data_IF_085286183704
#
_entry.id   IF_085286183704
#
_cell.length_a   1.000
_cell.length_b   1.000
_cell.length_c   1.000
_cell.angle_alpha   90.00
_cell.angle_beta   90.00
_cell.angle_gamma   90.00
#
_symmetry.space_group_name_H-M   'P 1'
#
loop_
_entity.id
_entity.type
_entity.pdbx_description
1 polymer ?
#
# COMPACT_ATOMS: atom_id res chain seq x y z
N UNK A 1 -16.32 23.08 -23.86
CA UNK A 1 -15.41 21.94 -23.78
C UNK A 1 -16.16 20.80 -24.07
N UNK A 2 -15.34 19.94 -25.01
CA UNK A 2 -16.69 18.64 -25.44
C UNK A 2 -15.79 17.96 -24.35
N UNK A 3 -16.78 17.40 -23.14
CA UNK A 3 -15.78 16.20 -22.15
C UNK A 3 -15.76 14.77 -23.31
N UNK A 4 -14.58 14.00 -23.63
CA UNK A 4 -14.27 12.89 -24.21
C UNK A 4 -15.19 12.16 -23.76
N UNK A 5 -16.26 11.47 -24.90
CA UNK A 5 -16.78 10.34 -25.25
C UNK A 5 -15.97 9.11 -24.63
N UNK A 6 -15.92 8.54 -23.39
CA UNK A 6 -15.36 7.41 -23.11
C UNK A 6 -16.12 6.56 -23.60
N UNK A 7 -15.77 5.77 -24.19
CA UNK A 7 -16.43 4.42 -24.89
C UNK A 7 -16.44 3.28 -23.41
N UNK A 8 -18.10 2.51 -23.10
CA UNK A 8 -18.27 2.06 -22.52
C UNK A 8 -17.38 0.89 -21.74
N UNK A 9 -16.34 0.38 -22.97
CA UNK A 9 -15.61 -0.40 -22.33
C UNK A 9 -14.27 0.07 -21.69
N UNK A 10 -13.85 0.93 -21.80
CA UNK A 10 -13.05 2.37 -21.38
C UNK A 10 -13.19 2.83 -19.92
N UNK A 11 -14.93 2.82 -19.63
CA UNK A 11 -15.21 3.44 -18.69
C UNK A 11 -15.41 1.99 -17.68
N UNK A 12 -15.90 0.77 -18.28
CA UNK A 12 -15.58 -0.44 -17.29
C UNK A 12 -14.13 -0.68 -16.71
N UNK A 13 -12.99 -0.73 -17.28
CA UNK A 13 -11.68 -0.36 -17.51
C UNK A 13 -11.20 0.32 -15.79
N UNK A 14 -11.72 1.12 -16.23
CA UNK A 14 -11.72 2.65 -15.18
C UNK A 14 -12.20 2.36 -13.77
N UNK A 15 -13.60 1.17 -14.21
CA UNK A 15 -14.69 1.35 -12.54
C UNK A 15 -13.42 -0.08 -11.92
N UNK A 16 -12.57 -1.04 -13.03
CA UNK A 16 -12.07 -2.22 -12.35
C UNK A 16 -11.18 -2.05 -11.68
N UNK A 17 -9.87 -0.34 -12.52
CA UNK A 17 -8.86 -0.27 -11.54
C UNK A 17 -9.28 0.45 -10.51
N UNK A 18 -10.03 1.07 -10.52
CA UNK A 18 -10.50 2.03 -9.26
C UNK A 18 -10.75 1.02 -7.47
N UNK A 19 -11.35 0.04 -8.39
CA UNK A 19 -11.93 -1.15 -7.43
C UNK A 19 -10.95 -1.85 -6.71
N UNK A 20 -9.89 -2.13 -7.66
CA UNK A 20 -8.53 -3.22 -7.18
C UNK A 20 -7.73 -2.13 -5.86
N UNK A 21 -7.86 -0.43 -6.78
CA UNK A 21 -6.75 0.86 -5.76
C UNK A 21 -7.48 0.50 -4.68
N UNK A 22 -8.67 0.66 -4.15
CA UNK A 22 -9.42 0.39 -3.05
C UNK A 22 -9.10 -0.59 -2.03
N UNK A 23 -9.26 -1.98 -2.87
CA UNK A 23 -9.08 -3.23 -2.36
C UNK A 23 -7.29 -3.01 -1.71
N UNK A 24 -6.65 -2.89 -2.67
CA UNK A 24 -4.71 -2.70 -2.51
C UNK A 24 -4.90 -1.83 -0.88
N UNK A 25 -5.38 -1.01 -0.89
CA UNK A 25 -5.35 0.31 0.21
C UNK A 25 -5.73 0.18 1.14
N UNK A 26 -6.62 -0.64 1.29
CA UNK A 26 -7.86 -1.54 2.52
C UNK A 26 -6.72 -1.99 2.83
N UNK A 27 -5.83 -3.45 2.43
CA UNK A 27 -4.95 -4.52 2.59
C UNK A 27 -4.26 -4.06 3.18
N UNK A 28 -3.14 -2.68 2.34
CA UNK A 28 -2.56 -2.09 2.93
C UNK A 28 -2.49 -1.27 4.64
N UNK A 29 -3.82 -0.76 4.85
CA UNK A 29 -4.29 -0.14 6.18
C UNK A 29 -4.46 -1.27 7.54
N UNK A 30 -4.95 -2.58 6.56
CA UNK A 30 -5.13 -3.40 8.09
C UNK A 30 -4.16 -4.00 8.15
N UNK A 31 -2.92 -3.90 7.23
CA UNK A 31 -1.17 -4.77 7.78
C UNK A 31 -0.85 -3.75 8.35
N UNK A 32 -0.97 -2.55 8.20
CA UNK A 32 -0.21 -1.21 8.99
C UNK A 32 -0.61 -1.03 10.11
N UNK A 33 -1.96 -1.15 10.44
CA UNK A 33 -2.42 -0.95 11.85
C UNK A 33 -2.13 -2.06 12.52
N UNK A 34 -2.58 -3.77 12.36
CA UNK A 34 -2.04 -4.60 12.63
C UNK A 34 -0.08 -4.61 13.35
N UNK A 35 0.21 -4.47 12.37
CA UNK A 35 1.80 -3.76 12.47
C UNK A 35 2.05 -3.51 13.47
N UNK A 36 1.64 -2.02 13.39
CA UNK A 36 1.66 -0.77 14.59
C UNK A 36 1.28 -1.20 15.76
N UNK A 37 -0.09 -1.52 16.01
CA UNK A 37 -0.74 -2.16 17.28
C UNK A 37 0.53 -3.28 18.00
N UNK A 38 0.80 -4.38 17.24
CA UNK A 38 1.65 -4.95 17.66
C UNK A 38 3.45 -4.44 18.13
N UNK A 39 3.31 -3.60 17.62
CA UNK A 39 4.78 -3.23 18.20
C UNK A 39 4.70 -1.92 18.95
N UNK A 40 3.34 -0.91 19.21
CA UNK A 40 3.37 0.35 20.21
C UNK A 40 2.33 -0.06 20.78
N UNK A 41 1.94 -1.05 20.75
CA UNK A 41 0.76 -1.20 22.31
C UNK A 41 0.96 -2.19 23.09
N UNK A 42 0.89 -2.35 24.19
CA UNK A 42 1.77 -3.69 24.80
C UNK A 42 0.44 -4.62 25.07
N UNK A 43 0.43 -6.07 25.26
CA UNK A 43 -0.65 -6.63 25.85
C UNK A 43 -1.29 -6.24 26.73
N UNK A 44 -1.03 -5.76 27.90
CA UNK A 44 -1.23 -5.30 29.17
C UNK A 44 -1.80 -4.42 29.11
N UNK A 45 -3.08 -3.90 29.02
CA UNK A 45 -3.14 -2.34 29.15
C UNK A 45 -3.77 -1.75 30.51
N UNK A 46 -2.38 -1.12 30.82
CA UNK A 46 -2.88 0.02 32.06
C UNK A 46 -4.20 0.83 32.21
N UNK A 47 -4.55 1.68 31.37
CA UNK A 47 -5.53 2.99 31.18
C UNK A 47 -6.17 2.07 29.25
N UNK A 48 -7.56 2.67 29.54
CA UNK A 48 -7.83 2.65 27.74
C UNK A 48 -7.77 3.39 27.51
N UNK A 49 -7.16 4.76 27.38
CA UNK A 49 -6.59 6.11 26.72
C UNK A 49 -4.59 5.21 26.13
N UNK A 50 -4.57 6.09 24.89
CA UNK A 50 -3.13 5.96 24.57
C UNK A 50 -2.15 6.57 25.25
N UNK A 51 -1.75 6.18 26.26
CA UNK A 51 -0.61 6.71 26.81
C UNK A 51 0.49 7.90 25.85
N UNK A 52 1.12 9.17 26.12
CA UNK A 52 2.01 9.60 25.58
C UNK A 52 2.76 8.67 24.89
N UNK A 53 3.60 7.90 25.53
CA UNK A 53 4.77 6.83 24.68
C UNK A 53 4.10 6.16 23.43
N UNK A 54 2.50 5.66 23.39
CA UNK A 54 2.10 4.79 22.01
C UNK A 54 1.92 5.58 21.38
N UNK A 55 1.31 6.60 21.43
CA UNK A 55 1.01 7.80 20.43
C UNK A 55 2.16 8.49 19.78
N UNK A 56 3.29 8.95 20.17
CA UNK A 56 4.19 9.03 19.64
C UNK A 56 4.97 8.14 18.85
N UNK A 57 4.84 6.49 19.81
CA UNK A 57 5.25 5.11 19.01
C UNK A 57 4.74 5.10 17.75
N UNK A 58 2.96 4.91 17.62
CA UNK A 58 2.03 5.02 16.59
C UNK A 58 2.62 5.82 15.29
N UNK A 59 2.72 7.48 15.42
CA UNK A 59 3.04 8.55 14.36
C UNK A 59 4.67 7.80 14.19
N UNK A 60 5.77 7.45 14.45
CA UNK A 60 6.77 7.19 14.00
C UNK A 60 6.76 5.64 13.04
N UNK A 61 5.79 4.84 13.93
CA UNK A 61 5.52 3.26 13.40
C UNK A 61 4.83 3.78 11.73
N UNK A 62 3.87 4.60 11.49
CA UNK A 62 2.98 4.70 10.10
C UNK A 62 4.21 5.38 9.14
N UNK A 63 4.33 6.24 9.86
CA UNK A 63 5.57 6.56 8.65
C UNK A 63 6.67 5.57 8.70
N UNK A 64 7.39 4.85 9.14
CA UNK A 64 8.18 4.05 8.89
C UNK A 64 7.63 2.85 8.08
N UNK A 65 6.25 2.34 8.07
CA UNK A 65 5.82 1.88 7.45
C UNK A 65 5.78 2.28 6.49
N UNK A 66 5.30 3.28 5.90
CA UNK A 66 5.00 4.02 4.37
C UNK A 66 5.87 4.32 3.49
N UNK A 67 7.57 4.80 4.13
CA UNK A 67 8.81 4.36 3.86
C UNK A 67 9.11 3.01 3.35
N UNK A 68 8.96 2.36 4.37
CA UNK A 68 9.50 1.06 3.93
C UNK A 68 8.43 0.73 2.58
N UNK A 69 7.29 0.99 2.78
CA UNK A 69 5.96 0.12 1.80
C UNK A 69 6.39 1.17 0.06
N UNK A 70 6.95 2.20 0.56
CA UNK A 70 7.36 2.87 -0.68
C UNK A 70 8.83 2.29 -1.60
N UNK A 71 9.62 2.15 -0.66
CA UNK A 71 11.28 1.48 -0.97
C UNK A 71 10.68 0.37 -1.67
N UNK A 72 10.08 -0.82 -0.90
CA UNK A 72 9.66 -1.82 -1.51
C UNK A 72 9.09 -2.02 -3.19
N UNK A 73 8.30 -1.02 -2.93
CA UNK A 73 7.24 -0.77 -4.39
C UNK A 73 8.19 -0.82 -5.43
N UNK A 74 9.22 0.36 -5.56
CA UNK A 74 10.12 0.56 -5.78
C UNK A 74 11.20 -0.63 -6.38
N UNK A 75 11.62 -1.27 -5.35
CA UNK A 75 12.38 -1.81 -5.91
C UNK A 75 11.82 -3.68 -6.55
N UNK A 76 10.41 -3.71 -6.18
CA UNK A 76 9.66 -4.82 -6.70
C UNK A 76 9.20 -3.92 -8.43
N UNK A 77 8.76 -3.64 -8.61
CA UNK A 77 8.83 -2.58 -10.16
C UNK A 77 10.12 -2.73 -11.08
N UNK A 78 11.04 -2.41 -10.28
CA UNK A 78 12.29 -2.29 -11.20
C UNK A 78 12.82 -3.44 -11.17
N UNK A 79 12.48 -5.16 -10.08
CA UNK A 79 12.91 -6.16 -10.45
C UNK A 79 12.02 -6.45 -11.50
N UNK A 80 10.59 -6.25 -11.53
CA UNK A 80 9.72 -6.76 -12.94
C UNK A 80 10.17 -6.15 -14.15
N UNK A 81 10.27 -5.32 -14.25
CA UNK A 81 11.11 -4.99 -15.47
C UNK A 81 12.35 -5.42 -16.13
N UNK A 82 13.52 -5.62 -15.08
CA UNK A 82 14.22 -6.73 -15.25
C UNK A 82 13.98 -7.91 -15.82
N UNK A 83 12.94 -8.53 -15.41
CA UNK A 83 12.51 -9.91 -15.35
C UNK A 83 11.67 -9.92 -16.69
N UNK A 84 11.00 -8.91 -17.52
CA UNK A 84 10.21 -8.69 -18.40
C UNK A 84 11.26 -8.79 -19.35
N UNK A 85 12.16 -7.74 -19.77
CA UNK A 85 13.65 -7.81 -20.39
C UNK A 85 14.30 -9.30 -20.68
N UNK A 86 14.52 -9.72 -19.35
CA UNK A 86 14.86 -11.08 -19.54
C UNK A 86 14.41 -11.90 -20.60
N UNK A 87 13.01 -12.09 -20.01
CA UNK A 87 12.05 -12.75 -20.81
C UNK A 87 12.41 -12.72 -22.35
N UNK A 88 11.97 -11.62 -22.60
CA UNK A 88 12.22 -10.61 -23.87
C UNK A 88 13.61 -10.97 -24.63
N UNK A 89 14.74 -11.87 -24.09
CA UNK A 89 15.81 -11.77 -24.27
C UNK A 89 16.02 -13.30 -24.49
N UNK A 90 15.43 -14.05 -23.67
CA UNK A 90 15.23 -15.70 -23.97
C UNK A 90 13.97 -16.16 -25.31
N UNK A 91 13.31 -14.94 -25.44
CA UNK A 91 12.41 -15.78 -26.50
C UNK A 91 12.61 -14.60 -28.55
N UNK A 92 14.20 -14.35 -28.22
CA UNK A 92 14.99 -14.03 -29.83
C UNK A 92 16.00 -15.16 -29.57
#
# INVERSE_FOLDING_TARGET
MAMPQISPAEQAKLQMMQEMEIEMMSDLYNRMTNACHKKCIPPRYGEAELGKGEMVCIDRCVAKYLDIHEKIGKKLTAMSIQDEELMKKMSN
#
